data_IF_370335838355
#
_entry.id   IF_370335838355
#
_cell.length_a   1.000
_cell.length_b   1.000
_cell.length_c   1.000
_cell.angle_alpha   90.00
_cell.angle_beta   90.00
_cell.angle_gamma   90.00
#
_symmetry.space_group_name_H-M   'P 1'
#
loop_
_entity.id
_entity.type
_entity.pdbx_description
1 polymer ?
#
# COMPACT_ATOMS: atom_id res chain seq x y z
N UNK A 1 83.05 38.24 -20.70
CA UNK A 1 82.26 37.64 -21.61
C UNK A 1 82.08 36.59 -21.85
N UNK A 2 81.10 35.40 -21.40
CA UNK A 2 79.75 35.73 -21.68
C UNK A 2 79.41 34.08 -20.87
N UNK A 3 77.59 34.41 -20.33
CA UNK A 3 77.29 33.64 -19.23
C UNK A 3 77.40 31.93 -19.43
N UNK A 4 77.31 31.69 -18.37
CA UNK A 4 76.77 30.26 -17.63
C UNK A 4 74.97 29.90 -17.73
N UNK A 5 74.60 29.50 -18.71
CA UNK A 5 73.15 29.13 -18.81
C UNK A 5 72.63 27.81 -18.16
N UNK A 6 72.00 27.84 -17.01
CA UNK A 6 71.03 26.50 -17.04
C UNK A 6 69.87 26.22 -17.63
N UNK A 7 69.84 24.95 -17.85
CA UNK A 7 68.66 24.11 -18.37
C UNK A 7 67.97 23.66 -17.49
N UNK A 8 67.04 24.67 -16.80
CA UNK A 8 65.90 24.08 -16.20
C UNK A 8 65.26 22.78 -17.06
N UNK A 9 65.61 21.18 -16.65
CA UNK A 9 64.17 20.66 -17.21
C UNK A 9 62.83 20.63 -16.32
N UNK A 10 62.08 20.77 -17.10
CA UNK A 10 60.59 21.33 -16.75
C UNK A 10 59.81 19.62 -17.09
N UNK A 11 59.54 19.43 -15.80
CA UNK A 11 58.69 18.21 -15.49
C UNK A 11 57.55 18.09 -15.80
N UNK A 12 56.83 17.63 -16.90
CA UNK A 12 55.27 18.16 -16.81
C UNK A 12 54.81 16.82 -16.60
N UNK A 13 54.48 16.71 -15.63
CA UNK A 13 53.49 15.65 -15.10
C UNK A 13 52.09 16.05 -15.43
N UNK A 14 51.87 15.09 -16.56
CA UNK A 14 50.53 15.12 -17.14
C UNK A 14 49.51 14.00 -16.62
N UNK A 15 48.55 14.42 -15.27
CA UNK A 15 47.76 13.46 -15.03
C UNK A 15 46.39 13.82 -15.64
N UNK A 16 46.11 12.33 -16.63
CA UNK A 16 45.28 12.46 -17.43
C UNK A 16 44.15 11.87 -16.35
N UNK A 17 43.42 12.38 -16.19
CA UNK A 17 42.07 12.49 -15.39
C UNK A 17 41.45 12.04 -16.41
N UNK A 18 41.19 10.78 -16.15
CA UNK A 18 40.16 10.23 -16.90
C UNK A 18 38.67 10.26 -16.31
N UNK A 19 37.63 11.57 -16.63
CA UNK A 19 36.57 11.15 -15.74
C UNK A 19 35.48 10.47 -16.39
N UNK A 20 35.19 9.67 -15.82
CA UNK A 20 34.32 8.25 -15.77
C UNK A 20 33.02 9.20 -15.37
N UNK A 21 32.25 9.21 -16.83
CA UNK A 21 31.28 10.30 -16.80
C UNK A 21 30.23 9.05 -15.53
N UNK A 22 30.19 8.99 -14.20
CA UNK A 22 28.80 8.91 -13.75
C UNK A 22 27.60 9.19 -14.70
N UNK A 23 27.19 8.10 -14.64
CA UNK A 23 25.87 8.40 -15.78
C UNK A 23 25.09 8.56 -14.12
N UNK A 24 24.35 9.66 -14.53
CA UNK A 24 23.50 10.34 -13.08
C UNK A 24 22.27 8.68 -13.28
N UNK A 25 22.77 8.45 -11.80
CA UNK A 25 21.61 7.44 -10.95
C UNK A 25 20.26 8.13 -11.16
N UNK A 26 19.52 7.86 -12.51
CA UNK A 26 17.84 8.52 -12.45
C UNK A 26 17.65 8.24 -10.83
N UNK A 27 17.22 8.56 -10.13
CA UNK A 27 16.04 8.79 -9.04
C UNK A 27 14.83 7.24 -9.70
N UNK A 28 15.11 6.31 -9.66
CA UNK A 28 14.04 4.77 -10.23
C UNK A 28 12.91 5.33 -9.75
N UNK A 29 12.09 6.23 -10.07
CA UNK A 29 10.87 6.30 -9.91
C UNK A 29 10.30 5.51 -9.99
N UNK A 30 9.69 4.81 -9.06
CA UNK A 30 8.77 3.25 -8.98
C UNK A 30 7.86 3.21 -9.78
N UNK A 31 7.32 2.15 -10.30
CA UNK A 31 6.17 2.47 -11.58
C UNK A 31 5.49 2.09 -10.68
N UNK A 32 4.34 1.13 -11.00
CA UNK A 32 2.55 1.26 -10.37
C UNK A 32 2.74 -0.62 -10.51
N UNK A 33 3.27 -0.94 -9.39
CA UNK A 33 2.87 -2.77 -9.71
C UNK A 33 1.73 -3.22 -10.18
N UNK A 34 1.04 -4.26 -10.96
CA UNK A 34 0.38 -5.21 -10.98
C UNK A 34 -1.06 -3.94 -11.69
N UNK A 35 -0.18 -3.18 -12.43
CA UNK A 35 -1.28 -1.86 -13.66
C UNK A 35 -1.73 -0.94 -12.07
N UNK A 36 -1.40 -0.60 -10.93
CA UNK A 36 -2.18 -0.19 -10.33
C UNK A 36 -2.21 1.34 -9.82
N UNK A 37 -1.47 1.93 -11.32
CA UNK A 37 -1.75 3.16 -12.09
C UNK A 37 -3.44 3.42 -12.24
N UNK A 38 -3.87 2.44 -13.10
CA UNK A 38 -5.45 2.38 -13.73
C UNK A 38 -6.81 1.85 -12.95
N UNK A 39 -5.92 0.23 -11.81
CA UNK A 39 -6.93 -0.24 -11.25
C UNK A 39 -6.61 -0.74 -10.11
N UNK A 40 -7.77 -0.56 -9.10
CA UNK A 40 -7.01 -1.95 -7.87
C UNK A 40 -6.87 -3.31 -7.92
N UNK A 41 -5.73 -3.63 -7.57
CA UNK A 41 -5.52 -5.29 -7.68
C UNK A 41 -6.32 -6.08 -5.77
N UNK A 42 -6.80 -6.75 -6.09
CA UNK A 42 -7.33 -7.15 -4.16
C UNK A 42 -7.37 -8.77 -4.50
N UNK A 43 -6.76 -9.50 -3.47
CA UNK A 43 -6.52 -10.96 -3.29
C UNK A 43 -6.33 -11.39 -1.72
N UNK A 44 -6.94 -12.19 -1.48
CA UNK A 44 -6.51 -13.16 -0.22
C UNK A 44 -4.99 -13.55 0.06
N UNK A 45 -4.49 -12.79 1.27
CA UNK A 45 -3.30 -13.36 1.49
C UNK A 45 -3.23 -14.46 2.38
N UNK A 46 -4.19 -14.87 3.09
CA UNK A 46 -4.11 -16.45 3.91
C UNK A 46 -5.23 -17.33 2.94
N UNK A 47 -4.82 -17.83 2.43
CA UNK A 47 -5.77 -19.52 1.37
C UNK A 47 -6.27 -19.73 2.91
N UNK A 48 -6.11 -20.06 4.32
CA UNK A 48 -6.66 -21.06 4.81
C UNK A 48 -7.83 -20.37 5.81
N UNK A 49 -7.56 -19.16 5.59
CA UNK A 49 -8.49 -18.38 6.29
C UNK A 49 -10.20 -18.36 5.76
N UNK A 50 -10.87 -18.75 7.04
CA UNK A 50 -12.33 -19.21 6.42
C UNK A 50 -13.01 -18.19 5.15
N UNK A 51 -12.96 -16.61 5.11
CA UNK A 51 -13.36 -15.77 4.24
C UNK A 51 -12.38 -15.60 3.53
N UNK A 52 -12.98 -15.68 2.00
CA UNK A 52 -11.94 -15.02 0.80
C UNK A 52 -12.84 -14.34 -0.14
N UNK A 53 -12.04 -13.33 -0.60
CA UNK A 53 -12.32 -12.09 -1.28
C UNK A 53 -12.15 -12.41 -2.57
N UNK A 54 -13.29 -12.75 -3.46
CA UNK A 54 -13.27 -13.49 -4.95
C UNK A 54 -13.60 -11.96 -5.95
N UNK A 55 -13.63 -10.45 -5.91
CA UNK A 55 -14.15 -9.77 -6.22
C UNK A 55 -13.80 -8.18 -5.17
N UNK A 56 -13.43 -7.02 -5.76
CA UNK A 56 -13.77 -5.72 -5.09
C UNK A 56 -13.71 -4.76 -6.54
N UNK A 57 -14.87 -3.89 -6.15
CA UNK A 57 -15.26 -2.29 -6.58
C UNK A 57 -14.81 -1.78 -5.95
N UNK A 58 -14.48 -0.61 -5.94
CA UNK A 58 -14.37 0.99 -5.19
C UNK A 58 -15.26 2.41 -6.05
N UNK A 59 -16.51 2.61 -5.31
CA UNK A 59 -17.31 3.86 -5.92
C UNK A 59 -17.53 4.57 -4.69
N UNK A 60 -17.90 5.78 -5.61
CA UNK A 60 -17.89 7.03 -5.20
C UNK A 60 -19.54 6.91 -4.14
N UNK A 61 -19.34 7.38 -2.58
CA UNK A 61 -20.54 7.03 -2.20
C UNK A 61 -22.01 8.04 -2.92
N UNK A 62 -21.77 8.69 -3.53
CA UNK A 62 -22.84 9.67 -3.19
C UNK A 62 -23.43 8.70 -4.98
N UNK A 63 -22.32 9.04 -6.12
CA UNK A 63 -23.04 9.12 -7.23
C UNK A 63 -22.91 7.49 -7.66
N UNK A 64 -22.51 5.95 -7.02
CA UNK A 64 -22.70 5.14 -6.90
C UNK A 64 -21.66 4.54 -8.21
N UNK A 65 -20.75 5.58 -8.77
CA UNK A 65 -19.86 4.76 -10.04
C UNK A 65 -18.65 4.80 -9.47
N UNK A 66 -18.14 3.69 -10.43
CA UNK A 66 -16.79 3.90 -10.24
C UNK A 66 -15.74 4.25 -10.29
N UNK A 67 -14.85 4.77 -9.39
CA UNK A 67 -13.46 5.73 -9.03
C UNK A 67 -12.29 5.18 -8.80
N UNK A 68 -11.42 5.80 -9.47
CA UNK A 68 -9.72 5.70 -9.44
C UNK A 68 -9.40 6.11 -10.36
N UNK A 69 -8.14 7.13 -9.52
CA UNK A 69 -7.87 7.06 -8.47
C UNK A 69 -8.18 7.22 -7.27
N UNK A 70 -8.25 7.13 -6.04
CA UNK A 70 -8.79 7.18 -5.01
C UNK A 70 -8.16 8.44 -4.24
N UNK A 71 -9.24 9.90 -4.30
CA UNK A 71 -9.15 10.45 -3.44
C UNK A 71 -9.69 10.41 -1.82
N UNK A 72 -8.34 9.96 -1.14
CA UNK A 72 -8.47 9.98 0.28
C UNK A 72 -9.42 10.81 1.20
N UNK A 73 -9.93 11.65 0.76
CA UNK A 73 -10.59 13.10 1.71
C UNK A 73 -11.86 12.78 1.36
N UNK A 74 -12.64 11.78 0.35
CA UNK A 74 -13.64 11.71 -0.03
C UNK A 74 -14.20 10.13 0.51
N UNK A 75 -15.32 10.30 0.83
CA UNK A 75 -16.30 8.94 1.50
C UNK A 75 -16.08 8.05 0.28
N UNK A 76 -15.92 6.93 0.60
CA UNK A 76 -16.15 5.79 -0.76
C UNK A 76 -16.70 4.34 -0.24
N UNK A 77 -17.49 3.91 -1.18
CA UNK A 77 -17.70 2.46 -1.23
C UNK A 77 -17.10 1.44 -1.26
N UNK A 78 -16.52 0.36 -0.64
CA UNK A 78 -16.07 -0.88 -1.52
C UNK A 78 -16.77 -1.82 -1.26
N UNK A 79 -17.05 -2.32 -2.50
CA UNK A 79 -18.13 -3.02 -3.08
C UNK A 79 -17.63 -4.41 -3.51
N UNK A 80 -17.92 -5.26 -2.49
CA UNK A 80 -17.10 -6.16 -2.18
C UNK A 80 -17.43 -7.68 -2.42
N UNK A 81 -17.44 -8.60 -3.25
CA UNK A 81 -17.70 -10.19 -3.31
C UNK A 81 -16.75 -11.09 -2.90
N UNK A 82 -17.32 -11.55 -1.56
CA UNK A 82 -16.47 -12.90 -1.06
C UNK A 82 -17.07 -13.83 -1.08
N UNK A 83 -17.06 -14.66 -0.07
CA UNK A 83 -16.94 -15.94 -0.01
C UNK A 83 -16.68 -16.51 1.82
N UNK A 84 -17.59 -16.89 2.83
CA UNK A 84 -17.53 -17.08 3.96
C UNK A 84 -17.57 -18.87 4.08
N UNK A 85 -16.49 -19.55 4.68
CA UNK A 85 -16.76 -20.59 4.45
C UNK A 85 -16.67 -21.53 5.81
N UNK A 86 -16.72 -20.73 6.55
CA UNK A 86 -17.09 -20.95 7.95
C UNK A 86 -18.06 -20.79 8.59
N UNK A 87 -18.02 -20.28 9.65
CA UNK A 87 -19.60 -20.11 10.64
C UNK A 87 -19.83 -18.91 10.47
N UNK A 88 -21.40 -18.40 10.84
CA UNK A 88 -21.74 -17.01 11.16
C UNK A 88 -21.04 -15.80 12.25
N UNK A 89 -20.82 -14.74 11.48
CA UNK A 89 -19.67 -13.97 12.18
C UNK A 89 -20.59 -12.84 12.62
N UNK A 90 -20.83 -12.44 13.84
CA UNK A 90 -21.48 -11.63 14.47
C UNK A 90 -20.63 -10.00 15.19
N UNK A 91 -19.40 -10.49 14.98
CA UNK A 91 -18.69 -9.38 15.53
C UNK A 91 -17.42 -9.89 14.90
N UNK A 92 -16.46 -8.95 14.49
CA UNK A 92 -15.08 -8.98 14.11
C UNK A 92 -14.77 -7.73 14.39
N UNK A 93 -12.68 -7.72 14.39
CA UNK A 93 -12.12 -6.75 14.30
C UNK A 93 -10.97 -6.67 13.38
N UNK A 94 -10.49 -5.84 13.04
CA UNK A 94 -9.84 -5.67 11.73
C UNK A 94 -8.46 -4.58 12.19
N UNK A 95 -6.60 -5.80 11.60
CA UNK A 95 -5.93 -4.67 12.02
C UNK A 95 -5.60 -3.94 10.21
N UNK A 96 -4.60 -3.24 10.14
CA UNK A 96 -4.43 -2.51 8.97
C UNK A 96 -2.85 -2.50 8.68
N UNK A 97 -2.10 -2.91 8.11
CA UNK A 97 -0.46 -2.79 7.95
C UNK A 97 -1.17 -1.73 6.17
N UNK A 98 -0.40 -0.43 6.47
CA UNK A 98 0.01 0.06 5.20
C UNK A 98 1.25 0.14 4.79
N UNK A 99 1.06 -0.01 2.90
CA UNK A 99 2.62 0.07 2.61
C UNK A 99 2.54 1.04 1.35
N UNK A 100 4.00 1.67 0.98
CA UNK A 100 4.18 2.61 -0.08
C UNK A 100 4.97 1.74 -0.83
N UNK A 101 5.09 1.21 -2.07
CA UNK A 101 5.94 1.16 -3.38
C UNK A 101 7.37 2.27 -3.57
N UNK A 102 8.12 1.74 -3.23
CA UNK A 102 9.19 3.25 -2.99
C UNK A 102 10.77 1.92 -3.41
N UNK A 103 11.48 3.02 -3.67
CA UNK A 103 12.99 2.33 -3.79
C UNK A 103 13.78 2.36 -2.81
N UNK A 104 14.21 1.06 -2.73
CA UNK A 104 15.06 0.82 -1.48
C UNK A 104 16.45 1.79 -1.45
N UNK A 105 16.77 2.85 -0.76
CA UNK A 105 17.50 3.49 -0.91
C UNK A 105 19.45 3.08 -1.08
N UNK A 106 19.43 1.61 -0.62
CA UNK A 106 20.67 1.11 -1.00
C UNK A 106 20.93 0.45 -1.92
N UNK A 107 19.77 -0.43 -2.71
CA UNK A 107 19.81 -1.30 -4.11
C UNK A 107 19.54 -0.60 -5.12
N UNK A 108 17.96 0.60 -4.37
CA UNK A 108 17.34 1.43 -6.08
C UNK A 108 16.46 0.26 -6.22
N UNK A 109 16.29 -0.83 -6.08
CA UNK A 109 15.42 -1.68 -5.80
C UNK A 109 13.83 -0.92 -5.43
N UNK A 110 12.84 -1.46 -6.33
CA UNK A 110 11.60 -1.06 -5.79
C UNK A 110 10.54 -1.83 -4.86
N UNK A 111 10.46 -1.94 -3.96
CA UNK A 111 9.58 -2.61 -2.65
C UNK A 111 8.74 -2.06 -2.04
N UNK A 112 7.54 -2.77 -1.28
CA UNK A 112 6.71 -2.78 -0.64
C UNK A 112 7.38 -2.54 0.98
N UNK A 113 7.31 -0.80 1.40
CA UNK A 113 7.44 -0.28 2.50
C UNK A 113 6.76 -0.65 3.64
N UNK A 114 6.87 -0.90 4.84
CA UNK A 114 5.57 -0.82 5.45
C UNK A 114 5.67 0.81 6.35
N UNK A 115 4.22 1.48 6.37
CA UNK A 115 4.33 2.51 6.59
C UNK A 115 4.02 2.93 8.14
N UNK A 116 4.42 3.14 9.08
CA UNK A 116 4.22 3.00 10.33
C UNK A 116 3.01 3.66 11.03
N UNK A 117 1.56 2.88 11.31
CA UNK A 117 0.66 3.46 11.37
C UNK A 117 0.65 4.06 12.86
N UNK A 118 1.45 3.30 13.99
CA UNK A 118 1.56 3.19 15.51
C UNK A 118 0.20 2.88 16.15
N UNK A 119 -0.57 1.92 15.96
CA UNK A 119 -1.56 1.22 16.33
C UNK A 119 -3.13 1.99 15.83
N UNK A 120 -3.06 3.43 14.78
CA UNK A 120 -4.21 3.72 14.32
C UNK A 120 -5.50 2.99 13.90
N UNK A 121 -4.62 1.94 13.13
CA UNK A 121 -5.43 1.23 12.46
C UNK A 121 -5.81 -0.12 12.75
N UNK A 122 -5.69 -0.67 14.33
CA UNK A 122 -5.54 -1.85 15.09
C UNK A 122 -6.59 -1.84 15.55
N UNK A 123 -7.21 -3.13 15.50
CA UNK A 123 -8.57 -2.92 16.63
C UNK A 123 -9.74 -2.51 16.40
N UNK A 124 -10.12 -2.35 14.67
CA UNK A 124 -11.13 -1.69 14.10
C UNK A 124 -12.33 -2.40 13.90
N UNK A 125 -13.30 -2.12 14.76
CA UNK A 125 -14.67 -2.64 14.84
C UNK A 125 -15.41 -3.06 13.22
N UNK A 126 -15.10 -4.26 12.82
CA UNK A 126 -15.37 -4.04 11.53
C UNK A 126 -16.77 -3.98 11.12
N UNK A 127 -17.82 -4.52 12.23
CA UNK A 127 -19.41 -4.92 12.33
C UNK A 127 -19.90 -3.37 12.50
N UNK A 128 -18.94 -2.84 12.93
CA UNK A 128 -19.51 -0.92 13.35
C UNK A 128 -19.27 0.02 12.63
N UNK A 129 -18.08 -0.67 11.94
CA UNK A 129 -17.60 0.34 10.37
C UNK A 129 -18.53 0.50 9.75
N UNK A 130 -18.47 -1.39 8.88
CA UNK A 130 -19.08 -1.74 7.49
C UNK A 130 -20.49 -1.76 7.77
N UNK A 131 -21.20 -1.75 9.13
CA UNK A 131 -22.65 -2.08 9.27
C UNK A 131 -23.63 -3.08 8.12
N UNK A 132 -22.39 -4.24 8.55
CA UNK A 132 -22.60 -5.39 7.40
C UNK A 132 -23.15 -6.92 8.54
N UNK A 133 -22.56 -6.85 9.84
CA UNK A 133 -22.73 -7.87 10.28
C UNK A 133 -24.26 -8.24 10.54
N UNK A 134 -24.64 -9.55 10.95
CA UNK A 134 -23.69 -10.81 10.46
C UNK A 134 -23.54 -11.21 9.37
N UNK A 135 -22.24 -11.43 9.47
CA UNK A 135 -21.22 -12.28 8.27
C UNK A 135 -22.46 -13.54 8.10
N UNK A 136 -22.85 -14.08 7.18
CA UNK A 136 -23.70 -15.31 7.07
C UNK A 136 -22.55 -16.32 6.52
N UNK A 137 -22.50 -17.45 6.66
CA UNK A 137 -21.72 -18.86 5.52
C UNK A 137 -22.37 -18.51 4.60
N UNK A 138 -21.47 -18.72 3.27
CA UNK A 138 -21.71 -18.87 1.81
C UNK A 138 -21.79 -17.28 0.94
N UNK A 139 -21.93 -17.08 -0.13
CA UNK A 139 -21.49 -16.07 -0.72
C UNK A 139 -22.20 -14.30 -0.27
N UNK A 140 -21.38 -13.83 -0.07
CA UNK A 140 -21.37 -12.37 0.36
C UNK A 140 -21.11 -10.93 -0.40
N UNK A 141 -22.61 -10.63 -0.45
CA UNK A 141 -22.10 -9.19 -1.88
C UNK A 141 -21.99 -8.15 -0.40
N UNK A 142 -21.11 -7.05 -0.39
CA UNK A 142 -21.04 -6.43 0.72
C UNK A 142 -20.95 -4.80 0.37
N UNK A 143 -21.22 -4.32 0.56
CA UNK A 143 -20.87 -3.01 0.78
C UNK A 143 -20.65 -2.13 1.62
N UNK A 144 -19.41 -2.10 1.66
CA UNK A 144 -18.46 -1.27 3.13
C UNK A 144 -18.21 -0.02 3.16
N UNK A 145 -19.03 1.07 3.47
CA UNK A 145 -18.92 2.33 3.27
C UNK A 145 -17.67 2.74 4.31
N UNK A 146 -16.42 3.12 3.50
CA UNK A 146 -15.32 4.10 4.51
C UNK A 146 -15.44 5.37 3.72
N UNK A 147 -15.47 5.96 4.91
CA UNK A 147 -15.28 7.62 5.27
C UNK A 147 -13.58 7.49 6.22
N UNK A 148 -12.33 8.11 5.85
CA UNK A 148 -11.13 8.43 6.30
C UNK A 148 -10.98 9.45 7.09
N UNK A 149 -11.93 10.34 6.72
CA UNK A 149 -12.02 11.64 7.23
C UNK A 149 -11.44 11.80 8.67
N UNK A 150 -11.83 10.73 9.82
CA UNK A 150 -11.54 10.30 11.12
C UNK A 150 -10.09 10.38 11.03
N UNK A 151 -9.50 9.49 10.16
CA UNK A 151 -7.91 9.53 9.89
C UNK A 151 -6.92 10.20 9.45
N UNK A 152 -7.36 11.68 9.42
CA UNK A 152 -6.64 12.51 8.79
C UNK A 152 -5.08 12.34 8.80
N UNK A 153 -4.99 11.84 10.08
CA UNK A 153 -3.22 11.81 9.35
C UNK A 153 -2.71 10.85 9.15
N UNK A 154 -3.69 10.15 8.74
CA UNK A 154 -3.32 8.68 7.46
C UNK A 154 -3.79 9.11 5.99
N UNK A 155 -4.61 9.96 6.01
CA UNK A 155 -4.65 10.96 4.73
C UNK A 155 -3.30 11.65 4.25
N UNK A 156 -3.23 12.79 4.93
CA UNK A 156 -1.86 13.18 4.58
C UNK A 156 -0.49 11.92 3.95
N UNK A 157 -0.27 11.04 5.09
CA UNK A 157 0.39 10.17 5.16
C UNK A 157 0.15 9.62 3.64
N UNK A 158 -0.87 9.37 3.07
CA UNK A 158 -1.08 8.57 1.97
C UNK A 158 -1.29 9.77 0.68
N UNK A 159 -0.80 11.08 0.91
CA UNK A 159 -1.21 12.03 -0.30
C UNK A 159 0.42 11.91 -0.99
N UNK A 160 0.85 10.77 -1.32
CA UNK A 160 2.10 10.79 -2.12
C UNK A 160 1.42 9.95 -3.72
N UNK A 161 1.79 10.60 -4.99
CA UNK A 161 1.61 9.82 -5.93
C UNK A 161 2.56 8.42 -5.92
N UNK A 162 2.07 7.70 -5.30
CA UNK A 162 2.53 6.46 -5.29
C UNK A 162 1.76 5.34 -5.08
N UNK A 163 2.32 3.71 -5.65
CA UNK A 163 0.87 2.80 -5.03
C UNK A 163 1.19 2.66 -3.64
N UNK A 164 0.00 2.17 -3.25
CA UNK A 164 -0.18 1.96 -1.52
C UNK A 164 -0.79 -0.01 -2.00
N UNK A 165 -0.26 0.04 -0.56
CA UNK A 165 -1.10 -1.77 -0.18
C UNK A 165 -1.40 -1.51 1.10
N UNK A 166 -2.85 -1.77 1.43
CA UNK A 166 -3.18 -2.28 2.52
C UNK A 166 -3.39 -3.70 2.83
N UNK A 167 -3.14 -4.57 3.79
CA UNK A 167 -2.95 -5.59 4.08
C UNK A 167 -4.12 -5.83 5.80
N UNK A 168 -5.16 -6.33 5.31
CA UNK A 168 -6.25 -6.24 5.91
C UNK A 168 -6.44 -7.53 6.34
N UNK A 169 -6.42 -7.77 8.03
CA UNK A 169 -6.16 -8.96 8.73
C UNK A 169 -7.56 -8.65 9.20
N UNK A 170 -8.73 -9.72 9.39
CA UNK A 170 -10.10 -9.59 9.99
C UNK A 170 -9.97 -10.76 11.12
N UNK A 171 -10.40 -10.95 12.29
CA UNK A 171 -10.15 -11.73 13.54
C UNK A 171 -11.58 -11.89 14.18
N UNK A 172 -11.90 -13.12 14.26
CA UNK A 172 -13.45 -13.23 14.96
C UNK A 172 -13.51 -12.89 16.31
N UNK A 173 -14.40 -12.11 16.55
CA UNK A 173 -15.09 -11.76 17.81
C UNK A 173 -16.37 -11.86 18.55
N UNK A 174 -16.87 -12.94 17.93
CA UNK A 174 -17.96 -13.44 18.55
C UNK A 174 -18.00 -14.09 19.95
N UNK A 175 -18.56 -13.88 20.91
CA UNK A 175 -18.93 -14.53 22.27
C UNK A 175 -17.93 -15.69 22.32
N UNK A 176 -17.45 -16.03 22.30
CA UNK A 176 -16.40 -17.53 23.32
C UNK A 176 -15.15 -17.91 21.96
N UNK A 177 -15.05 -17.22 20.80
CA UNK A 177 -14.01 -17.07 19.98
C UNK A 177 -12.56 -17.17 20.83
N UNK A 178 -11.95 -17.44 19.69
CA UNK A 178 -10.39 -17.30 20.73
C UNK A 178 -9.27 -16.06 20.13
N UNK A 179 -10.60 -15.05 18.83
CA UNK A 179 -9.62 -14.19 18.20
C UNK A 179 -9.22 -15.04 17.04
N UNK A 180 -8.93 -16.20 16.80
CA UNK A 180 -8.89 -16.84 15.13
C UNK A 180 -9.10 -15.51 14.32
N UNK A 181 -8.07 -15.91 13.09
CA UNK A 181 -7.76 -14.76 11.83
C UNK A 181 -9.33 -15.39 11.19
N UNK A 182 -10.13 -14.67 10.53
CA UNK A 182 -11.49 -14.92 9.47
C UNK A 182 -11.08 -14.70 8.38
N UNK A 183 -10.55 -13.27 8.26
CA UNK A 183 -10.11 -13.10 6.79
C UNK A 183 -8.65 -12.35 6.36
N UNK A 184 -7.88 -12.44 5.59
CA UNK A 184 -6.61 -11.67 5.28
C UNK A 184 -7.39 -11.36 3.73
N UNK A 185 -6.94 -9.88 3.94
CA UNK A 185 -6.69 -9.56 2.32
C UNK A 185 -6.03 -8.32 1.84
N UNK A 186 -5.47 -8.34 0.68
CA UNK A 186 -4.15 -7.15 0.47
C UNK A 186 -5.10 -6.95 -0.75
N UNK A 187 -5.12 -5.33 -0.65
CA UNK A 187 -5.81 -4.53 -1.90
C UNK A 187 -4.41 -3.25 -2.21
N UNK A 188 -4.33 -3.62 -3.45
CA UNK A 188 -3.32 -2.60 -4.01
C UNK A 188 -3.97 -1.67 -4.85
N UNK A 189 -3.67 -0.19 -4.15
CA UNK A 189 -4.36 1.13 -4.80
C UNK A 189 -3.26 2.15 -4.96
N UNK A 190 -4.31 3.36 -5.82
CA UNK A 190 -3.49 4.39 -6.13
C UNK A 190 -3.98 5.33 -5.63
N UNK A 191 -3.98 6.22 -4.40
CA UNK A 191 -4.66 7.84 -3.96
C UNK A 191 -3.45 9.18 -4.64
N UNK A 192 -4.58 9.41 -4.72
CA UNK A 192 -4.62 11.02 -5.43
C UNK A 192 -4.61 12.24 -4.54
#
# INVERSE_FOLDING_TARGET
MSKMMYRLAAVVLLLAFTITEAKPSRFNTCGFPNSTDVNPNTYSCNTDAPMQVIKTRILDQVTKKPVYPINPQKPIIIDLTAINHGIQYNDNKANVKVYSYTSDWLTGNCKWVEIPTFGLLDQIDGCQMAHNCPLQPGNLDLQLPLDLSKYAAIINLLASNTAYQLHIEMFDYNQGSKHEQIACVVAQVHFI
#
